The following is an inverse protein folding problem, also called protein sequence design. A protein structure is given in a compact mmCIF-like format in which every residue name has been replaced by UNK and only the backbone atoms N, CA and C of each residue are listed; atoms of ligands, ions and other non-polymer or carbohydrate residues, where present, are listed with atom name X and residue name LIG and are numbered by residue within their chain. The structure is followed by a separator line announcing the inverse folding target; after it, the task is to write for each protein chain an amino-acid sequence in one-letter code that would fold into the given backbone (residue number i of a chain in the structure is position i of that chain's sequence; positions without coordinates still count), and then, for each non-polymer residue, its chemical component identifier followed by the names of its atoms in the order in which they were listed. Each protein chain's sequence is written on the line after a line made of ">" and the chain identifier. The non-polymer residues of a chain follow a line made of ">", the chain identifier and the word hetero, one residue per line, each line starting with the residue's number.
data_IF_391666068441
#
_entry.id   IF_391666068441
#
_cell.length_a   1.000
_cell.length_b   1.000
_cell.length_c   1.000
_cell.angle_alpha   90.00
_cell.angle_beta   90.00
_cell.angle_gamma   90.00
#
_symmetry.space_group_name_H-M   'P 1'
#
loop_
_entity.id
_entity.type
_entity.pdbx_description
1 polymer ?
#
# COMPACT_ATOMS: atom_id res chain seq x y z
N UNK A 1 4.72 -16.02 -11.96
CA UNK A 1 4.30 -14.33 -11.58
C UNK A 1 5.13 -14.66 -10.31
N UNK A 2 5.67 -13.27 -10.03
CA UNK A 2 6.06 -13.16 -8.15
C UNK A 2 4.77 -11.57 -7.96
N UNK A 3 4.43 -11.96 -6.65
CA UNK A 3 3.85 -10.78 -5.67
C UNK A 3 4.82 -10.78 -4.78
N UNK A 4 4.96 -9.96 -4.58
CA UNK A 4 5.57 -8.63 -3.65
C UNK A 4 4.49 -8.25 -2.64
N UNK A 5 4.22 -8.96 -1.88
CA UNK A 5 2.58 -8.95 -1.11
C UNK A 5 3.52 -8.32 0.53
N UNK A 6 4.39 -8.99 1.08
CA UNK A 6 5.06 -8.79 2.27
C UNK A 6 5.23 -7.43 2.59
N UNK A 7 4.66 -6.72 3.41
CA UNK A 7 4.95 -5.15 4.35
C UNK A 7 4.90 -4.99 5.95
N UNK A 8 5.48 -4.35 5.99
CA UNK A 8 6.05 -3.43 7.32
C UNK A 8 4.82 -2.62 7.28
N UNK A 9 4.54 -2.34 8.91
CA UNK A 9 4.06 -0.60 9.32
C UNK A 9 4.49 -0.32 10.60
N UNK A 10 4.18 0.75 10.89
CA UNK A 10 4.50 1.00 12.57
C UNK A 10 3.03 -0.33 13.30
N UNK A 11 3.68 0.11 14.58
CA UNK A 11 3.09 -0.76 15.56
C UNK A 11 1.53 -0.18 15.44
N UNK A 12 1.89 1.33 15.76
CA UNK A 12 0.31 2.30 15.41
C UNK A 12 0.62 3.09 14.68
N UNK A 13 -0.02 4.11 14.40
CA UNK A 13 -0.08 5.38 13.90
C UNK A 13 1.28 6.37 15.27
N UNK A 14 1.86 7.20 14.66
CA UNK A 14 2.46 7.73 15.61
C UNK A 14 3.44 9.21 14.95
N UNK A 15 3.35 10.17 15.60
CA UNK A 15 4.40 10.92 14.74
C UNK A 15 5.71 10.42 15.11
N UNK A 16 6.36 11.46 13.47
CA UNK A 16 7.56 10.53 13.06
C UNK A 16 9.25 10.45 14.17
N UNK A 17 9.18 11.34 15.30
CA UNK A 17 9.92 11.34 15.87
C UNK A 17 9.90 10.27 17.52
N UNK A 18 8.55 10.00 17.77
CA UNK A 18 8.17 9.48 18.66
C UNK A 18 8.11 7.88 18.35
N UNK A 19 7.70 7.41 17.32
CA UNK A 19 7.73 6.15 16.20
C UNK A 19 8.37 4.77 17.54
N UNK A 20 7.35 3.97 17.74
CA UNK A 20 8.10 2.98 18.76
C UNK A 20 8.66 1.99 18.05
N UNK A 21 10.42 2.10 18.77
CA UNK A 21 11.62 1.15 18.02
C UNK A 21 12.83 2.08 17.57
N UNK A 22 11.84 3.95 17.63
CA UNK A 22 12.91 4.92 16.67
C UNK A 22 13.25 4.50 15.71
N UNK A 23 14.42 4.89 15.18
CA UNK A 23 14.93 5.05 13.58
C UNK A 23 15.49 3.14 13.56
N UNK A 24 15.19 2.15 14.49
CA UNK A 24 16.03 1.21 13.97
C UNK A 24 14.56 0.29 13.40
N UNK A 25 13.15 1.01 13.64
CA UNK A 25 12.27 0.68 13.60
C UNK A 25 11.96 1.10 11.98
N UNK A 26 12.41 2.27 11.67
CA UNK A 26 12.18 2.83 10.24
C UNK A 26 13.33 1.84 9.08
N UNK A 27 14.53 1.35 9.72
CA UNK A 27 15.23 0.96 9.05
C UNK A 27 14.87 -0.57 8.77
N UNK A 28 14.29 -0.92 9.56
CA UNK A 28 13.07 -2.69 9.46
C UNK A 28 12.31 -2.11 8.03
N UNK A 29 11.81 -1.03 8.38
CA UNK A 29 10.37 -0.74 7.37
C UNK A 29 11.06 -0.83 5.91
N UNK A 30 12.45 -0.13 5.99
CA UNK A 30 12.58 -0.07 4.72
C UNK A 30 13.03 -0.82 3.89
N UNK A 31 13.47 -1.81 4.98
CA UNK A 31 14.45 -3.12 4.75
C UNK A 31 13.40 -4.47 3.95
N UNK A 32 12.21 -4.16 4.86
CA UNK A 32 10.84 -5.42 4.50
C UNK A 32 10.30 -4.15 3.45
N UNK A 33 9.55 -3.41 3.34
CA UNK A 33 9.04 -2.85 2.40
C UNK A 33 9.77 -2.22 0.68
N UNK A 34 10.81 -2.14 1.01
CA UNK A 34 11.82 -1.75 -0.18
C UNK A 34 12.45 -2.91 -0.79
N UNK A 35 13.69 -3.05 0.09
CA UNK A 35 15.05 -3.93 0.10
C UNK A 35 14.50 -4.95 -0.43
N UNK A 36 13.62 -5.99 0.29
CA UNK A 36 13.21 -7.21 0.12
C UNK A 36 12.42 -7.40 -1.36
N UNK A 37 11.67 -5.79 -1.50
CA UNK A 37 10.98 -6.55 -3.15
C UNK A 37 11.98 -6.30 -4.03
N UNK A 38 12.77 -5.54 -3.98
CA UNK A 38 13.69 -5.08 -4.89
C UNK A 38 14.48 -6.34 -5.01
N UNK A 39 15.03 -7.28 -4.03
CA UNK A 39 15.73 -8.14 -4.01
C UNK A 39 14.83 -9.02 -4.85
N UNK A 40 13.54 -9.51 -4.38
CA UNK A 40 12.92 -10.58 -5.12
C UNK A 40 12.92 -10.20 -6.29
N UNK A 41 12.41 -9.10 -7.31
CA UNK A 41 12.21 -8.68 -8.33
C UNK A 41 13.87 -9.02 -8.90
N UNK A 42 14.67 -8.63 -8.53
CA UNK A 42 15.95 -8.75 -9.21
C UNK A 42 16.29 -10.78 -9.39
N UNK A 43 15.97 -11.60 -8.45
CA UNK A 43 16.31 -12.74 -8.51
C UNK A 43 15.14 -13.36 -9.56
N UNK A 44 13.83 -12.71 -9.54
CA UNK A 44 12.73 -13.57 -10.05
C UNK A 44 13.07 -13.07 -12.08
N UNK A 45 12.93 -11.91 -12.08
CA UNK A 45 12.55 -11.09 -13.35
C UNK A 45 13.88 -11.30 -14.20
N UNK A 46 15.11 -12.29 -14.45
CA UNK A 46 15.95 -12.69 -15.49
C UNK A 46 15.01 -13.91 -15.87
N UNK A 47 14.77 -15.04 -15.27
CA UNK A 47 13.82 -15.98 -15.80
C UNK A 47 12.79 -15.77 -16.76
N UNK A 48 11.85 -14.62 -16.04
CA UNK A 48 10.80 -14.27 -17.22
C UNK A 48 11.15 -13.38 -17.88
N UNK A 49 12.22 -12.54 -18.35
CA UNK A 49 13.04 -11.90 -19.46
C UNK A 49 13.55 -13.24 -20.85
N UNK A 50 13.41 -14.30 -19.84
CA UNK A 50 14.67 -15.13 -21.03
C UNK A 50 13.19 -15.72 -21.39
N UNK A 51 12.40 -16.46 -20.69
CA UNK A 51 10.98 -16.95 -21.97
C UNK A 51 10.53 -15.97 -22.26
N UNK A 52 10.25 -15.09 -22.03
CA UNK A 52 9.62 -14.03 -22.78
C UNK A 52 8.15 -13.44 -22.22
N UNK A 53 7.91 -14.40 -21.34
CA UNK A 53 6.73 -14.30 -20.36
C UNK A 53 6.60 -14.23 -18.95
N UNK A 54 6.13 -12.56 -18.17
CA UNK A 54 6.40 -12.98 -16.62
C UNK A 54 5.36 -11.85 -16.08
N UNK A 55 5.33 -12.13 -14.92
CA UNK A 55 3.93 -11.35 -13.97
C UNK A 55 4.78 -10.82 -12.67
N UNK A 56 4.57 -9.43 -12.50
CA UNK A 56 5.00 -8.57 -11.17
C UNK A 56 3.74 -8.00 -10.65
N UNK A 57 3.37 -8.83 -9.25
CA UNK A 57 2.73 -7.47 -9.07
C UNK A 57 3.35 -7.16 -7.43
N UNK A 58 3.24 -5.96 -7.29
CA UNK A 58 3.64 -5.06 -5.95
C UNK A 58 2.55 -4.52 -5.42
N UNK A 59 2.65 -4.78 -4.33
CA UNK A 59 1.75 -4.31 -3.10
C UNK A 59 1.89 -2.72 -2.68
N UNK A 60 1.67 -2.02 -2.86
CA UNK A 60 1.85 -0.49 -3.08
C UNK A 60 0.50 -0.05 -1.56
N UNK A 61 -0.34 1.25 -1.32
CA UNK A 61 -1.03 1.67 -1.13
C UNK A 61 -1.83 2.46 -1.01
N UNK A 62 -3.33 3.14 -0.76
CA UNK A 62 -3.35 4.30 -1.03
C UNK A 62 -2.89 5.28 -0.05
N UNK A 63 -2.38 5.24 0.92
CA UNK A 63 -1.30 5.88 1.62
C UNK A 63 0.25 6.22 1.23
N UNK A 64 0.11 5.43 -0.04
CA UNK A 64 1.34 6.22 -0.79
C UNK A 64 1.34 7.16 -2.09
N UNK A 65 0.06 7.17 -2.44
CA UNK A 65 -0.74 7.94 -3.38
C UNK A 65 -1.57 9.55 -2.62
N UNK A 66 -2.02 9.68 -0.94
CA UNK A 66 -2.88 10.46 -0.36
C UNK A 66 -1.68 10.59 0.56
N UNK A 67 -2.03 11.79 1.41
CA UNK A 67 -1.92 12.21 2.71
C UNK A 67 -1.54 11.14 3.95
N UNK A 68 -0.98 11.09 4.51
CA UNK A 68 -1.23 9.95 5.43
C UNK A 68 -0.24 10.27 6.63
N UNK A 69 -0.66 11.15 7.12
CA UNK A 69 0.29 11.85 8.22
C UNK A 69 0.29 10.46 9.35
N UNK A 70 1.20 10.62 10.58
CA UNK A 70 1.25 9.52 11.96
C UNK A 70 1.82 8.39 10.94
N UNK A 71 2.16 7.60 9.79
CA UNK A 71 3.04 7.00 9.23
C UNK A 71 3.76 7.27 8.20
N UNK A 72 4.39 8.54 8.32
CA UNK A 72 5.31 8.72 7.26
C UNK A 72 6.24 8.23 6.24
N UNK A 73 7.28 7.06 7.49
CA UNK A 73 8.06 6.32 6.66
C UNK A 73 7.36 5.31 6.02
N UNK A 74 6.06 4.91 5.92
CA UNK A 74 5.42 3.99 5.64
C UNK A 74 4.82 4.16 4.75
N UNK A 75 3.95 5.40 4.25
CA UNK A 75 3.74 6.63 2.83
C UNK A 75 4.65 6.32 2.16
N UNK A 76 5.85 6.65 2.51
CA UNK A 76 7.31 7.24 1.61
C UNK A 76 7.65 5.39 0.77
N UNK A 77 7.49 4.52 1.50
CA UNK A 77 7.86 3.04 1.05
C UNK A 77 6.80 2.98 0.04
N UNK A 78 5.32 3.42 -0.02
CA UNK A 78 4.46 2.65 -1.38
C UNK A 78 4.50 3.84 -1.90
N UNK A 79 5.43 4.84 -2.27
CA UNK A 79 5.24 6.04 -3.17
C UNK A 79 6.65 5.19 -3.70
N UNK A 80 7.74 4.59 -3.40
CA UNK A 80 8.42 4.16 -3.59
C UNK A 80 8.20 2.93 -4.79
N UNK A 81 7.30 1.96 -4.25
CA UNK A 81 6.97 0.86 -4.77
C UNK A 81 6.09 1.32 -5.90
N UNK A 82 5.14 2.39 -6.14
CA UNK A 82 4.83 2.57 -7.17
C UNK A 82 5.90 3.09 -8.48
N UNK A 83 6.22 3.82 -8.02
CA UNK A 83 7.60 4.48 -8.80
C UNK A 83 8.42 3.39 -9.54
N UNK A 84 9.02 2.70 -8.43
CA UNK A 84 9.44 1.27 -8.67
C UNK A 84 8.80 1.11 -10.38
N UNK A 85 7.60 0.37 -9.41
CA UNK A 85 6.54 -0.33 -10.37
C UNK A 85 6.38 -0.06 -11.56
N UNK A 86 6.00 1.59 -12.15
CA UNK A 86 5.49 1.87 -13.37
C UNK A 86 6.77 2.04 -13.95
N UNK A 87 8.12 2.09 -14.05
CA UNK A 87 9.44 2.73 -14.22
C UNK A 87 9.65 0.86 -14.80
N UNK A 88 9.70 0.49 -13.95
CA UNK A 88 10.20 -0.57 -14.50
C UNK A 88 9.04 -2.17 -15.41
N UNK A 89 8.09 -1.14 -15.32
CA UNK A 89 6.78 -2.14 -16.36
C UNK A 89 7.40 -1.23 -17.43
N UNK A 90 7.62 0.06 -18.01
CA UNK A 90 7.89 1.03 -19.34
C UNK A 90 9.53 -0.09 -19.94
N UNK A 91 10.44 -0.52 -18.45
CA UNK A 91 11.44 -1.36 -19.32
C UNK A 91 11.35 -2.67 -19.83
N UNK A 92 10.41 -3.29 -19.00
CA UNK A 92 9.58 -4.73 -19.24
C UNK A 92 9.08 -5.07 -20.07
N UNK A 93 8.10 -3.84 -20.51
CA UNK A 93 6.92 -4.49 -20.94
C UNK A 93 6.74 -5.19 -22.48
N UNK A 94 8.02 -4.44 -23.34
CA UNK A 94 8.21 -5.37 -24.68
C UNK A 94 9.50 -6.17 -24.83
N UNK A 95 9.20 -6.80 -23.67
CA UNK A 95 10.08 -8.10 -23.41
C UNK A 95 9.02 -9.22 -22.57
N UNK A 96 7.82 -8.89 -22.78
CA UNK A 96 6.69 -9.87 -22.68
C UNK A 96 6.25 -9.70 -21.13
N UNK A 97 6.88 -9.25 -20.21
CA UNK A 97 6.62 -8.83 -18.95
C UNK A 97 5.68 -7.68 -18.33
N UNK A 98 4.85 -8.27 -17.43
CA UNK A 98 3.66 -7.53 -17.18
C UNK A 98 3.84 -7.15 -15.70
N UNK A 99 4.01 -5.83 -15.63
CA UNK A 99 4.17 -5.24 -13.74
C UNK A 99 3.47 -4.36 -13.76
N UNK A 100 2.80 -4.51 -12.23
CA UNK A 100 1.79 -3.84 -12.10
C UNK A 100 1.65 -3.25 -10.74
N UNK A 101 1.51 -2.05 -10.08
CA UNK A 101 1.24 -1.36 -8.64
C UNK A 101 0.26 -1.77 -8.21
N UNK A 102 -0.47 -2.45 -7.03
CA UNK A 102 -1.70 -2.15 -6.62
C UNK A 102 -1.73 -1.78 -5.09
N UNK A 103 -3.01 -0.43 -5.16
CA UNK A 103 -3.00 0.31 -3.76
C UNK A 103 -4.38 0.19 -3.46
N UNK A 104 -3.87 -0.97 -2.61
CA UNK A 104 -5.37 -1.31 -1.47
C UNK A 104 -5.45 0.08 -0.65
N UNK A 105 -6.47 0.55 -0.30
CA UNK A 105 -7.35 0.64 0.87
C UNK A 105 -7.36 0.13 2.12
N UNK A 106 -8.50 -0.06 2.83
CA UNK A 106 -8.22 -0.74 4.11
C UNK A 106 -8.92 -1.58 3.47
N UNK A 107 -8.40 -2.89 4.03
CA UNK A 107 -8.60 -4.61 3.66
C UNK A 107 -8.47 -4.96 5.11
N UNK A 108 -9.52 -6.09 5.31
CA UNK A 108 -9.56 -6.53 6.58
C UNK A 108 -8.74 -7.11 6.85
N UNK A 109 -7.82 -7.40 7.68
CA UNK A 109 -6.57 -8.39 7.99
C UNK A 109 -5.72 -7.83 9.16
N UNK A 110 -4.93 -8.66 9.58
CA UNK A 110 -4.19 -8.05 10.95
C UNK A 110 -3.50 -7.09 10.90
N UNK A 111 -2.90 -6.54 9.62
CA UNK A 111 -2.30 -5.07 10.00
C UNK A 111 -2.89 -4.25 10.22
N UNK A 112 -4.43 -4.19 9.54
CA UNK A 112 -5.40 -3.14 9.33
C UNK A 112 -6.16 -3.03 10.56
N UNK A 113 -6.18 -3.92 11.08
CA UNK A 113 -7.52 -3.96 12.19
C UNK A 113 -7.62 -2.48 12.92
N UNK A 114 -6.66 -2.27 13.82
CA UNK A 114 -6.50 -0.95 13.98
C UNK A 114 -6.93 0.13 14.01
N UNK A 115 -6.43 0.10 12.10
CA UNK A 115 -6.47 1.79 11.09
C UNK A 115 -8.29 2.09 10.65
N UNK A 116 -8.77 0.50 10.75
CA UNK A 116 -10.15 0.85 10.08
C UNK A 116 -11.43 1.35 11.18
N UNK A 117 -11.37 2.33 10.98
CA UNK A 117 -12.37 3.65 11.28
C UNK A 117 -13.89 2.60 11.88
N UNK A 118 -14.18 2.08 13.34
CA UNK A 118 -15.49 1.44 13.45
C UNK A 118 -16.76 2.03 12.07
N UNK A 119 -17.04 3.23 12.03
CA UNK A 119 -18.10 3.77 11.22
C UNK A 119 -17.57 3.65 9.84
N UNK A 120 -16.51 3.02 9.25
CA UNK A 120 -16.32 2.72 8.06
C UNK A 120 -17.05 2.02 7.16
N UNK A 121 -18.04 2.27 6.26
CA UNK A 121 -19.45 1.04 5.61
C UNK A 121 -17.99 0.38 5.41
N UNK A 122 -19.11 -0.90 6.01
CA UNK A 122 -17.92 -2.63 4.99
C UNK A 122 -17.71 -3.03 4.03
N UNK A 123 -17.88 -2.07 2.39
CA UNK A 123 -18.07 -2.65 1.18
C UNK A 123 -16.57 -1.62 0.72
N UNK A 124 -16.07 -0.53 1.78
CA UNK A 124 -14.72 0.33 1.84
C UNK A 124 -13.56 0.05 2.66
N UNK A 125 -14.19 -1.70 3.48
CA UNK A 125 -12.62 -2.13 4.16
C UNK A 125 -13.66 -3.87 3.82
N UNK A 126 -13.22 -3.96 2.72
CA UNK A 126 -13.45 -5.50 2.30
C UNK A 126 -12.89 -6.93 2.75
N UNK A 127 -13.36 -7.85 3.03
CA UNK A 127 -12.49 -8.92 3.34
C UNK A 127 -10.95 -9.44 2.83
N UNK A 128 -9.98 -9.91 2.97
CA UNK A 128 -9.13 -10.11 2.41
C UNK A 128 -9.48 -10.80 0.75
N UNK A 129 -10.01 -11.97 0.81
CA UNK A 129 -10.88 -12.73 -0.40
C UNK A 129 -11.35 -12.03 -1.24
N UNK A 130 -12.45 -11.74 -1.09
CA UNK A 130 -12.81 -10.52 -2.14
C UNK A 130 -11.81 -9.08 -2.63
N UNK A 131 -11.03 -8.65 -1.61
CA UNK A 131 -10.29 -7.67 -2.80
C UNK A 131 -9.17 -8.63 -3.41
N UNK A 132 -8.92 -9.66 -3.20
CA UNK A 132 -7.63 -10.62 -3.86
C UNK A 132 -8.17 -10.91 -5.34
N UNK A 133 -9.93 -11.51 -5.03
CA UNK A 133 -10.40 -11.77 -6.34
C UNK A 133 -10.69 -10.47 -7.26
N UNK A 134 -11.21 -9.46 -6.59
CA UNK A 134 -11.29 -8.38 -7.68
C UNK A 134 -9.81 -7.66 -7.96
N UNK A 135 -8.80 -8.03 -7.36
CA UNK A 135 -7.44 -7.64 -8.22
C UNK A 135 -6.90 -8.07 -8.86
N UNK A 136 -7.14 -9.66 -8.93
CA UNK A 136 -6.91 -10.57 -10.01
C UNK A 136 -7.68 -10.71 -11.07
N UNK A 137 -9.14 -9.78 -11.06
CA UNK A 137 -9.92 -9.72 -12.13
C UNK A 137 -9.13 -8.53 -13.28
N UNK A 138 -8.77 -7.65 -12.19
CA UNK A 138 -8.60 -6.63 -12.89
C UNK A 138 -6.35 -6.83 -13.80
N UNK A 139 -6.10 -7.78 -13.24
CA UNK A 139 -4.57 -8.11 -13.50
C UNK A 139 -4.46 -7.55 -14.78
N UNK A 140 -2.88 -6.87 -15.42
CA UNK A 140 -2.99 -6.54 -16.71
C UNK A 140 -3.68 -5.64 -17.49
N UNK A 141 -4.69 -5.26 -16.87
CA UNK A 141 -5.67 -3.91 -17.55
C UNK A 141 -4.68 -2.28 -17.34
N UNK A 142 -4.53 -2.31 -15.93
CA UNK A 142 -3.53 -0.94 -15.75
C UNK A 142 -2.17 -1.63 -15.65
N UNK A 143 -0.97 -0.58 -15.56
CA UNK A 143 -0.28 -0.57 -14.03
C UNK A 143 -0.12 -0.32 -12.71
N UNK A 144 -1.03 0.92 -12.77
CA UNK A 144 -1.44 1.00 -11.47
C UNK A 144 -3.07 1.01 -11.38
N UNK A 145 -3.64 0.32 -10.15
CA UNK A 145 -5.04 0.29 -9.57
C UNK A 145 -4.94 0.02 -8.74
N UNK A 146 -6.08 0.51 -7.70
CA UNK A 146 -6.43 0.51 -6.59
C UNK A 146 -6.77 -0.92 -5.93
N UNK A 147 -7.20 -1.79 -6.85
CA UNK A 147 -7.66 -3.28 -6.98
C UNK A 147 -9.02 -3.63 -6.23
N UNK A 148 -9.47 -2.96 -6.19
CA UNK A 148 -11.17 -3.09 -5.98
C UNK A 148 -11.69 -1.60 -6.00
N UNK A 149 -12.98 -1.52 -6.62
CA UNK A 149 -13.78 -0.22 -7.07
C UNK A 149 -13.97 0.76 -5.86
N UNK A 150 -14.44 -0.06 -5.20
CA UNK A 150 -14.52 1.05 -3.75
C UNK A 150 -13.31 2.07 -3.41
N UNK A 151 -11.95 1.50 -3.54
CA UNK A 151 -10.65 1.78 -3.27
C UNK A 151 -10.65 3.23 -4.41
N UNK A 152 -10.93 2.55 -5.70
CA UNK A 152 -10.77 3.51 -7.23
C UNK A 152 -11.13 4.42 -6.45
N UNK A 153 -12.53 4.54 -6.00
CA UNK A 153 -13.66 5.92 -5.81
C UNK A 153 -12.82 6.61 -4.65
N UNK A 154 -12.52 6.06 -3.53
CA UNK A 154 -11.48 6.71 -2.82
C UNK A 154 -10.25 7.32 -3.11
N UNK A 155 -9.75 7.04 -4.25
CA UNK A 155 -8.24 7.61 -4.66
C UNK A 155 -9.02 8.55 -5.73
N UNK A 156 -10.05 8.74 -6.54
CA UNK A 156 -9.95 9.61 -7.99
C UNK A 156 -11.15 10.09 -7.39
N UNK A 157 -12.12 10.47 -6.35
CA UNK A 157 -13.22 11.19 -6.09
C UNK A 157 -12.34 12.28 -5.25
N UNK A 158 -11.89 12.15 -4.07
CA UNK A 158 -11.37 13.19 -3.04
C UNK A 158 -10.58 14.56 -3.59
N UNK A 159 -9.80 14.02 -4.58
CA UNK A 159 -8.92 14.89 -4.66
C UNK A 159 -9.96 15.80 -5.65
N UNK A 160 -10.86 15.23 -6.53
CA UNK A 160 -12.05 16.20 -7.24
C UNK A 160 -13.03 17.10 -6.85
N UNK A 161 -12.93 16.69 -5.94
CA UNK A 161 -14.26 17.63 -5.11
C UNK A 161 -13.90 18.05 -3.70
N UNK A 162 -12.68 17.91 -2.89
CA UNK A 162 -12.26 18.43 -1.92
C UNK A 162 -10.73 19.41 -2.16
N UNK A 163 -10.85 20.73 -1.36
CA UNK A 163 -9.41 21.11 -1.27
C UNK A 163 -8.78 20.18 -0.57
N UNK A 164 -7.18 20.55 -0.92
CA UNK A 164 -6.19 19.77 -0.15
C UNK A 164 -6.03 20.00 0.89
N UNK A 165 -6.22 21.19 1.29
CA UNK A 165 -5.85 21.24 3.07
C UNK A 165 -7.27 20.93 3.94
N UNK A 166 -8.20 20.34 3.22
CA UNK A 166 -9.23 19.73 3.51
C UNK A 166 -9.01 18.22 4.14
N UNK A 167 -8.92 17.68 2.55
CA UNK A 167 -8.13 15.94 2.73
C UNK A 167 -7.04 16.28 3.65
N UNK A 168 -6.18 17.17 3.58
CA UNK A 168 -5.23 16.66 4.75
C UNK A 168 -5.34 16.78 6.11
N UNK A 169 -6.40 17.63 6.69
CA UNK A 169 -7.24 17.72 7.84
C UNK A 169 -7.86 16.04 8.22
N UNK A 170 -8.31 15.72 7.22
CA UNK A 170 -9.71 14.68 7.45
C UNK A 170 -8.56 13.50 7.54
N UNK A 171 -7.08 13.31 7.04
CA UNK A 171 -6.27 12.40 6.99
C UNK A 171 -5.55 12.22 8.55
N UNK A 172 -5.31 13.25 8.84
CA UNK A 172 -4.93 13.32 10.05
C UNK A 172 -5.74 13.04 11.14
N UNK A 173 -7.04 13.20 10.89
CA UNK A 173 -8.19 13.00 11.92
C UNK A 173 -8.32 11.45 11.80
N UNK A 174 -8.55 10.94 10.79
CA UNK A 174 -8.58 9.61 10.85
C UNK A 174 -7.26 8.89 11.48
N UNK A 175 -6.17 9.51 11.64
CA UNK A 175 -4.90 8.70 11.76
C UNK A 175 -4.65 8.84 13.62
N UNK A 176 -5.12 9.99 13.67
CA UNK A 176 -5.16 10.56 15.11
C UNK A 176 -6.33 9.45 15.93
N UNK A 177 -7.50 8.99 15.16
CA UNK A 177 -8.52 8.17 15.87
C UNK A 177 -8.08 6.56 15.58
N UNK A 178 -7.22 6.62 14.72
CA UNK A 178 -6.64 4.93 14.59
C UNK A 178 -5.37 5.05 16.12
N UNK A 179 -4.56 5.92 16.00
CA UNK A 179 -3.20 6.18 16.86
C UNK A 179 -4.08 5.65 18.56
N UNK A 180 -5.74 6.66 18.74
CA UNK A 180 -6.29 6.59 20.03
C UNK A 180 -6.58 5.02 20.24
N UNK A 181 -7.90 4.19 19.32
CA UNK A 181 -8.09 3.03 19.03
C UNK A 181 -6.58 1.86 19.47
N UNK A 182 -5.87 2.34 18.84
CA UNK A 182 -4.65 0.97 19.54
C UNK A 182 -3.84 1.64 20.76
N UNK A 183 -3.61 2.88 21.11
CA UNK A 183 -2.85 3.16 22.54
C UNK A 183 -4.29 2.22 23.74
N UNK A 184 -5.48 2.77 23.47
CA UNK A 184 -6.00 2.06 23.99
C UNK A 184 -6.20 0.43 24.55
N UNK A 185 -6.31 0.01 23.35
CA UNK A 185 -5.96 -1.74 23.18
C UNK A 185 -4.64 -1.87 24.01
N UNK A 186 -4.01 -1.57 23.74
CA UNK A 186 -2.50 -1.78 24.18
C UNK A 186 -2.60 -1.94 25.88
N UNK A 187 -3.58 -0.89 26.54
CA UNK A 187 -3.68 -0.99 28.19
C UNK A 187 -4.27 -1.58 28.40
N UNK A 188 -5.12 -2.62 28.16
CA UNK A 188 -6.07 -4.09 27.92
C UNK A 188 -5.16 -5.12 28.22
#
# INVERSE_FOLDING_TARGET
>A
MLVNNVGMLYDYPEEFLDVAGGYQKIRDLISVNITSMNAMTRLCLPQMVSRGCGAVINIGSLAGVSPAPLVTAYAATKTYVEKFSTTLHQEYARKGITIQCVHPGFVKSNMSQYLIPDELPGFLAPEADKFVRSCMARFGISTVTAGYWAHDLLWVLPPLILPESVRKSQAFDVMSLAREKALNALKQ
#
